data_IF_620395808677
#
_entry.id   IF_620395808677
#
_cell.length_a   1.000
_cell.length_b   1.000
_cell.length_c   1.000
_cell.angle_alpha   90.00
_cell.angle_beta   90.00
_cell.angle_gamma   90.00
#
_symmetry.space_group_name_H-M   'P 1'
#
loop_
_entity.id
_entity.type
_entity.pdbx_description
1 polymer ?
#
# COMPACT_ATOMS: atom_id res chain seq x y z
N UNK A 1 8.13 -16.40 -10.04
CA UNK A 1 7.15 -16.24 -10.21
C UNK A 1 6.59 -15.61 -8.14
N UNK A 2 5.32 -14.69 -8.22
CA UNK A 2 5.41 -14.72 -7.11
C UNK A 2 4.86 -15.44 -5.94
N UNK A 3 5.12 -15.07 -4.56
CA UNK A 3 5.37 -16.27 -3.66
C UNK A 3 4.30 -15.66 -2.77
N UNK A 4 3.58 -15.88 -2.52
CA UNK A 4 1.97 -15.66 -1.75
C UNK A 4 2.95 -16.07 -0.09
N UNK A 5 2.57 -15.23 0.82
CA UNK A 5 3.08 -15.17 2.04
C UNK A 5 2.38 -14.72 3.16
N UNK A 6 1.91 -15.40 4.27
CA UNK A 6 1.07 -14.99 5.46
C UNK A 6 1.65 -14.08 6.01
N UNK A 7 1.53 -12.87 5.95
CA UNK A 7 2.00 -11.70 7.15
C UNK A 7 1.72 -12.00 8.72
N UNK A 8 0.28 -12.28 8.63
CA UNK A 8 -0.35 -12.71 9.76
C UNK A 8 -1.77 -13.63 9.96
N UNK A 9 -1.94 -14.38 10.74
CA UNK A 9 -3.27 -14.75 10.72
C UNK A 9 -3.52 -15.36 11.98
N UNK A 10 -5.20 -15.04 12.30
CA UNK A 10 -5.77 -15.15 13.51
C UNK A 10 -7.01 -15.94 13.59
N UNK A 11 -7.36 -16.49 14.43
CA UNK A 11 -8.39 -17.24 14.67
C UNK A 11 -9.80 -16.78 14.76
N UNK A 12 -10.49 -16.55 14.00
CA UNK A 12 -12.11 -16.20 14.18
C UNK A 12 -13.08 -16.68 15.18
N UNK A 13 -13.94 -16.97 15.57
CA UNK A 13 -15.29 -17.78 15.54
C UNK A 13 -15.86 -18.92 14.59
N UNK A 14 -16.06 -20.14 15.00
CA UNK A 14 -16.54 -21.44 13.98
C UNK A 14 -15.49 -21.82 12.88
N UNK A 15 -14.55 -21.46 13.63
CA UNK A 15 -12.95 -22.08 12.82
C UNK A 15 -12.60 -21.30 11.87
N UNK A 16 -12.76 -20.26 11.35
CA UNK A 16 -12.79 -19.30 10.55
C UNK A 16 -11.63 -18.66 11.02
N UNK A 17 -10.74 -18.43 9.74
CA UNK A 17 -9.33 -17.82 10.27
C UNK A 17 -9.17 -16.05 9.10
N UNK A 18 -8.71 -15.15 9.81
CA UNK A 18 -8.44 -13.76 9.58
C UNK A 18 -7.04 -13.99 8.72
N UNK A 19 -6.73 -13.66 7.28
CA UNK A 19 -5.39 -13.93 7.14
C UNK A 19 -4.82 -12.38 6.11
N UNK A 20 -3.80 -11.57 6.39
CA UNK A 20 -3.30 -11.29 6.11
C UNK A 20 -2.33 -11.90 5.14
N UNK A 21 -2.02 -11.26 3.51
CA UNK A 21 -1.61 -12.10 2.89
C UNK A 21 -0.52 -10.63 2.26
N UNK A 22 0.06 -11.39 1.53
CA UNK A 22 1.21 -10.40 0.72
C UNK A 22 1.96 -11.13 -0.59
N UNK A 23 2.32 -10.39 -1.63
CA UNK A 23 2.48 -11.59 -2.44
C UNK A 23 3.96 -10.46 -3.15
N UNK A 24 5.17 -11.67 -2.82
CA UNK A 24 6.61 -11.35 -2.60
C UNK A 24 6.85 -11.76 -4.06
N UNK A 25 7.63 -10.35 -4.82
CA UNK A 25 8.45 -10.83 -5.79
C UNK A 25 9.26 -10.47 -6.00
N UNK A 26 10.28 -11.35 -6.20
CA UNK A 26 11.55 -11.72 -6.04
C UNK A 26 13.11 -11.68 -7.64
N UNK A 27 13.79 -11.01 -7.87
CA UNK A 27 14.63 -10.90 -8.91
C UNK A 27 15.07 -12.51 -8.62
N UNK A 28 15.52 -12.74 -10.53
CA UNK A 28 15.87 -14.40 -10.34
C UNK A 28 17.31 -14.70 -9.61
N UNK A 29 18.27 -13.62 -9.93
CA UNK A 29 19.69 -13.34 -9.18
C UNK A 29 19.52 -12.25 -8.47
N UNK A 30 19.73 -12.99 -6.73
CA UNK A 30 19.64 -12.17 -5.72
C UNK A 30 21.22 -11.66 -5.53
N UNK A 31 21.42 -10.38 -5.06
CA UNK A 31 22.75 -10.11 -4.63
C UNK A 31 22.76 -10.07 -3.12
N UNK A 32 21.92 -10.22 -2.00
CA UNK A 32 21.78 -9.92 -1.00
C UNK A 32 21.47 -8.29 -0.77
N UNK A 33 21.51 -6.98 -1.53
CA UNK A 33 21.50 -5.75 -1.44
C UNK A 33 20.20 -5.19 -2.10
N UNK A 34 19.18 -6.19 -1.91
CA UNK A 34 18.33 -5.52 -3.23
C UNK A 34 17.59 -4.66 -2.19
N UNK A 35 17.28 -3.43 -2.96
CA UNK A 35 15.73 -2.39 -2.59
C UNK A 35 14.48 -2.89 -2.19
N UNK A 36 13.60 -2.80 -1.56
CA UNK A 36 12.38 -3.16 -1.25
C UNK A 36 11.07 -2.40 -1.15
N UNK A 37 10.62 -2.56 -2.36
CA UNK A 37 9.23 -1.37 -1.94
C UNK A 37 8.10 -2.10 -1.91
N UNK A 38 7.23 -1.75 -0.96
CA UNK A 38 6.08 -2.10 -0.80
C UNK A 38 4.59 -1.59 -1.19
N UNK A 39 3.23 -2.41 -1.68
CA UNK A 39 2.56 -1.49 -2.36
C UNK A 39 1.16 -2.18 -1.88
N UNK A 40 0.55 -1.09 -1.00
CA UNK A 40 -0.42 -1.63 -0.13
C UNK A 40 -1.39 -0.86 -0.42
N UNK A 41 -3.09 -2.00 -0.48
CA UNK A 41 -4.13 -1.28 -0.60
C UNK A 41 -5.16 -2.08 0.49
N UNK A 42 -6.67 -2.00 0.22
CA UNK A 42 -7.67 -2.45 0.80
C UNK A 42 -7.44 -2.48 2.01
N UNK A 43 -7.18 -1.40 2.66
CA UNK A 43 -7.41 -0.29 4.24
C UNK A 43 -9.03 -0.59 4.28
N UNK A 44 -9.36 0.33 3.34
CA UNK A 44 -10.80 0.47 3.31
C UNK A 44 -11.38 -0.59 1.98
N UNK A 45 -12.24 -0.99 2.59
CA UNK A 45 -12.66 -1.96 1.50
C UNK A 45 -13.47 -1.91 0.43
N UNK A 46 -13.92 -0.90 0.41
CA UNK A 46 -15.07 0.16 -1.11
C UNK A 46 -13.81 0.99 -1.90
N UNK A 47 -13.08 0.97 -1.24
CA UNK A 47 -11.95 1.67 -2.43
C UNK A 47 -10.71 0.64 -3.09
N UNK A 48 -11.58 0.81 -4.41
CA UNK A 48 -11.13 -0.56 -5.56
C UNK A 48 -9.85 -0.01 -6.20
N UNK A 49 -9.87 0.57 -6.42
CA UNK A 49 -9.12 1.56 -7.44
C UNK A 49 -7.62 0.84 -7.25
N UNK A 50 -6.87 0.57 -5.66
CA UNK A 50 -5.68 -0.02 -5.65
C UNK A 50 -5.47 -1.53 -5.93
N UNK A 51 -7.14 -2.00 -5.81
CA UNK A 51 -6.98 -3.56 -6.45
C UNK A 51 -6.63 -3.64 -7.85
N UNK A 52 -7.17 -2.92 -8.36
CA UNK A 52 -6.87 -2.84 -10.12
C UNK A 52 -5.04 -2.69 -10.25
N UNK A 53 -4.68 -1.68 -9.46
CA UNK A 53 -3.03 -1.51 -9.62
C UNK A 53 -2.31 -2.79 -9.20
N UNK A 54 -2.67 -3.38 -8.04
CA UNK A 54 -2.09 -4.49 -7.88
C UNK A 54 -2.14 -5.83 -8.79
N UNK A 55 -3.38 -5.85 -9.46
CA UNK A 55 -3.53 -6.58 -10.48
C UNK A 55 -2.72 -6.16 -11.95
N UNK A 56 -2.19 -4.89 -12.33
CA UNK A 56 -1.35 -4.29 -13.41
C UNK A 56 -0.05 -4.51 -12.84
N UNK A 57 0.39 -4.66 -11.46
CA UNK A 57 1.68 -5.00 -10.89
C UNK A 57 2.18 -5.65 -11.20
N UNK A 58 1.00 -7.02 -10.70
CA UNK A 58 1.41 -8.57 -10.69
C UNK A 58 1.99 -9.35 -12.09
N UNK A 59 1.03 -8.38 -13.09
CA UNK A 59 0.64 -8.94 -14.96
C UNK A 59 1.99 -8.39 -15.00
N UNK A 60 2.81 -7.22 -15.07
CA UNK A 60 3.88 -6.85 -15.39
C UNK A 60 4.97 -7.33 -15.00
N UNK A 61 5.29 -7.20 -13.81
CA UNK A 61 6.36 -8.11 -13.35
C UNK A 61 6.55 -9.33 -13.38
N UNK A 62 5.53 -10.17 -14.05
CA UNK A 62 5.48 -11.89 -14.16
C UNK A 62 6.17 -11.39 -15.76
N UNK A 63 5.73 -10.60 -16.60
CA UNK A 63 5.69 -10.63 -17.73
C UNK A 63 7.04 -10.31 -18.23
N UNK A 64 7.67 -9.50 -17.59
CA UNK A 64 8.85 -8.84 -17.63
C UNK A 64 10.22 -9.36 -16.49
N UNK A 65 10.28 -10.19 -16.02
CA UNK A 65 10.69 -10.19 -14.77
C UNK A 65 12.08 -10.29 -14.57
N UNK A 66 12.60 -10.34 -15.90
CA UNK A 66 14.17 -10.10 -16.27
C UNK A 66 14.48 -8.71 -15.76
N UNK A 67 13.78 -7.72 -15.81
CA UNK A 67 13.72 -6.74 -15.33
C UNK A 67 13.88 -6.32 -13.79
N UNK A 68 13.70 -6.87 -13.31
CA UNK A 68 13.43 -6.62 -11.66
C UNK A 68 14.84 -7.02 -11.47
N UNK A 69 15.03 -6.07 -10.44
CA UNK A 69 16.53 -5.69 -10.03
C UNK A 69 16.07 -6.05 -8.04
N UNK A 70 15.17 -5.95 -7.63
CA UNK A 70 14.60 -5.49 -6.00
C UNK A 70 13.96 -6.30 -6.04
N UNK A 71 12.87 -5.93 -5.08
CA UNK A 71 11.95 -6.99 -3.96
C UNK A 71 10.47 -6.00 -3.76
N UNK A 72 9.47 -6.72 -4.59
CA UNK A 72 8.47 -5.72 -4.80
C UNK A 72 7.50 -6.66 -3.74
N UNK A 73 7.20 -6.25 -2.96
CA UNK A 73 5.76 -6.57 -1.76
C UNK A 73 4.46 -6.08 -1.89
N UNK A 74 3.23 -6.68 -2.30
CA UNK A 74 2.06 -5.99 -2.26
C UNK A 74 1.14 -6.89 -1.89
N UNK A 75 0.07 -5.83 -1.11
CA UNK A 75 -0.46 -5.94 0.12
C UNK A 75 -1.39 -5.80 -0.26
N UNK A 76 -2.60 -6.85 -0.89
CA UNK A 76 -3.77 -6.09 -1.57
C UNK A 76 -5.12 -6.05 -1.33
N UNK A 77 -5.01 -6.41 0.50
CA UNK A 77 -5.79 -6.56 1.02
C UNK A 77 -5.78 -6.37 2.65
N UNK A 78 -5.56 -5.14 3.24
CA UNK A 78 -5.00 -5.26 4.69
C UNK A 78 -6.39 -5.22 5.84
N UNK A 79 -7.94 -5.21 4.89
CA UNK A 79 -8.69 -5.24 5.47
C UNK A 79 -9.59 -6.45 4.50
N UNK A 80 -9.29 -7.89 4.38
CA UNK A 80 -9.69 -8.71 3.97
C UNK A 80 -11.28 -8.94 3.61
N UNK A 81 -11.71 -8.93 4.37
CA UNK A 81 -12.89 -8.52 5.43
C UNK A 81 -13.90 -7.54 4.63
N UNK A 82 -13.82 -6.79 4.62
CA UNK A 82 -13.46 -5.71 4.33
C UNK A 82 -14.11 -5.45 2.51
N UNK A 83 -12.59 -5.96 2.15
CA UNK A 83 -12.99 -6.19 0.32
C UNK A 83 -13.68 -7.13 -0.41
N UNK A 84 -13.71 -8.27 0.44
CA UNK A 84 -14.73 -9.43 0.32
C UNK A 84 -16.31 -8.62 0.71
N UNK A 85 -16.25 -8.00 1.14
CA UNK A 85 -17.97 -6.92 1.57
C UNK A 85 -18.25 -5.84 0.86
N UNK A 86 -17.21 -5.14 0.36
CA UNK A 86 -17.15 -3.78 -0.23
C UNK A 86 -17.46 -2.50 0.83
N UNK A 87 -17.40 -3.10 1.98
CA UNK A 87 -17.24 -2.11 2.95
C UNK A 87 -15.95 -1.61 3.52
N UNK A 88 -16.29 -0.21 3.80
CA UNK A 88 -15.01 0.73 3.81
C UNK A 88 -14.11 0.47 5.61
N UNK A 89 -14.96 0.01 6.78
CA UNK A 89 -14.78 -1.09 7.69
C UNK A 89 -14.69 -2.13 7.98
N UNK A 90 -13.85 -2.22 8.68
CA UNK A 90 -13.61 -4.09 9.09
C UNK A 90 -15.30 -4.47 9.55
N UNK A 91 -15.67 -5.94 8.63
CA UNK A 91 -16.79 -5.74 9.12
C UNK A 91 -17.42 -6.19 10.38
N UNK A 92 -17.81 -7.24 11.20
CA UNK A 92 -17.72 -7.43 12.38
C UNK A 92 -16.81 -6.73 13.84
N UNK A 93 -16.57 -5.75 13.34
CA UNK A 93 -15.86 -5.08 14.99
C UNK A 93 -16.49 -3.47 14.49
N UNK A 94 -16.78 -2.75 13.31
CA UNK A 94 -17.31 -1.79 13.04
C UNK A 94 -16.35 -0.30 13.49
N UNK A 95 -14.63 -1.14 12.35
CA UNK A 95 -13.30 -0.47 12.70
C UNK A 95 -12.92 0.14 11.55
N UNK A 96 -12.99 1.58 11.79
CA UNK A 96 -11.59 2.17 10.47
C UNK A 96 -10.44 1.73 10.58
N UNK A 97 -9.67 0.70 9.65
CA UNK A 97 -8.67 -0.06 10.13
C UNK A 97 -7.33 1.27 10.01
N UNK A 98 -7.35 2.14 8.99
CA UNK A 98 -6.75 3.27 9.22
C UNK A 98 -7.15 4.56 10.18
N UNK A 99 -7.20 3.93 11.53
CA UNK A 99 -7.38 4.87 12.57
C UNK A 99 -7.30 4.26 13.84
N UNK A 100 -6.34 2.69 13.59
CA UNK A 100 -6.08 1.87 14.98
C UNK A 100 -4.28 1.36 14.56
N UNK A 101 -3.63 2.84 13.34
CA UNK A 101 -2.15 1.78 13.74
C UNK A 101 -1.53 2.75 14.74
N UNK A 102 -0.32 2.88 15.08
CA UNK A 102 0.36 1.17 15.06
C UNK A 102 0.12 -0.18 15.42
N UNK A 103 -0.95 -0.10 15.98
CA UNK A 103 -1.63 -1.26 16.90
C UNK A 103 -0.88 -1.84 18.23
N UNK A 104 -1.03 -2.90 18.50
CA UNK A 104 -0.86 -3.37 19.81
C UNK A 104 -0.53 -4.91 19.71
N UNK A 105 0.44 -6.00 19.92
CA UNK A 105 0.42 -7.19 19.75
C UNK A 105 -0.57 -8.00 20.96
N UNK A 106 -0.58 -7.03 22.15
CA UNK A 106 -1.53 -7.71 23.23
C UNK A 106 -3.12 -6.75 23.07
N UNK A 107 -3.52 -6.17 22.24
CA UNK A 107 -4.45 -5.08 21.94
C UNK A 107 -5.83 -6.21 21.45
N UNK A 108 -6.56 -5.58 20.67
CA UNK A 108 -7.75 -6.61 20.02
C UNK A 108 -7.48 -6.77 18.68
N UNK A 109 -7.92 -8.02 18.75
CA UNK A 109 -7.61 -8.76 17.35
C UNK A 109 -7.42 -7.85 15.92
N UNK A 110 -7.85 -6.19 15.55
CA UNK A 110 -7.56 -5.70 14.73
C UNK A 110 -6.37 -4.71 15.49
N UNK A 111 -6.05 -4.12 16.27
CA UNK A 111 -4.53 -3.32 16.77
C UNK A 111 -3.25 -4.47 16.62
N UNK A 112 -4.11 -6.17 17.23
CA UNK A 112 -2.64 -7.09 16.74
C UNK A 112 -2.50 -7.70 15.30
N UNK A 113 -3.08 -7.05 14.67
CA UNK A 113 -3.16 -7.36 12.85
C UNK A 113 -2.62 -6.06 12.06
N UNK A 114 -2.74 -4.63 12.92
CA UNK A 114 -1.84 -3.80 12.70
C UNK A 114 -0.61 -3.93 13.07
N UNK A 115 -0.31 -4.15 14.22
CA UNK A 115 0.84 -4.00 14.70
C UNK A 115 1.59 -4.73 13.98
N UNK A 116 1.15 -6.46 13.56
CA UNK A 116 2.06 -7.21 12.13
C UNK A 116 2.36 -6.54 11.22
N UNK A 117 1.02 -6.11 10.50
CA UNK A 117 1.57 -5.38 9.37
C UNK A 117 2.53 -4.16 9.56
N UNK A 118 2.33 -3.45 10.13
CA UNK A 118 3.84 -2.34 10.62
C UNK A 118 4.80 -3.01 10.94
N UNK A 119 5.56 -4.72 11.32
CA UNK A 119 6.38 -5.09 11.84
C UNK A 119 6.97 -5.65 11.04
N UNK A 120 5.99 -6.29 9.64
CA UNK A 120 6.23 -6.81 8.30
C UNK A 120 6.73 -5.66 7.27
N UNK A 121 6.34 -4.38 7.33
CA UNK A 121 6.70 -3.65 6.37
C UNK A 121 7.73 -2.74 7.07
N UNK A 122 8.25 -3.19 8.45
CA UNK A 122 9.60 -2.44 8.55
C UNK A 122 10.57 -2.46 8.25
N UNK A 123 11.59 -1.78 8.05
CA UNK A 123 12.41 -2.04 6.70
C UNK A 123 12.62 -1.57 5.73
N UNK A 124 11.36 -1.64 5.08
CA UNK A 124 11.51 -1.59 3.46
C UNK A 124 11.71 0.05 3.26
N UNK A 125 12.46 0.26 1.98
CA UNK A 125 12.93 1.37 1.25
C UNK A 125 12.12 2.25 0.96
N UNK A 126 10.93 2.11 0.55
CA UNK A 126 9.63 2.84 0.34
C UNK A 126 8.20 2.14 0.51
N UNK A 127 6.94 2.45 0.84
CA UNK A 127 6.20 2.68 1.11
C UNK A 127 4.96 3.18 -0.23
N UNK A 128 4.35 2.69 -1.08
CA UNK A 128 3.26 3.14 -1.86
C UNK A 128 1.94 2.75 -1.13
N UNK A 129 0.86 3.47 -0.63
CA UNK A 129 -0.37 3.63 0.32
C UNK A 129 -1.41 3.84 0.19
N UNK A 130 -2.37 3.34 -1.20
CA UNK A 130 -3.06 3.86 -2.12
C UNK A 130 -4.68 2.89 -1.42
N UNK A 131 -5.39 4.89 -1.93
CA UNK A 131 -6.64 4.77 -1.31
C UNK A 131 -7.20 5.27 -2.48
N UNK A 132 -8.71 5.36 -2.18
CA UNK A 132 -9.58 6.16 -2.88
C UNK A 132 -10.74 6.97 -2.57
N UNK A 133 -10.86 7.84 -3.14
CA UNK A 133 -12.24 8.79 -2.50
C UNK A 133 -13.56 7.79 -2.02
N UNK A 134 -14.40 8.44 -0.72
CA UNK A 134 -15.58 7.81 -0.52
C UNK A 134 -16.56 7.85 -2.16
N UNK A 135 -17.50 7.14 -1.68
CA UNK A 135 -18.68 6.67 -2.63
C UNK A 135 -18.84 8.00 -3.45
N UNK A 136 -19.05 9.31 -2.81
CA UNK A 136 -19.49 10.68 -3.28
C UNK A 136 -19.08 11.53 -3.90
N UNK A 137 -17.50 11.35 -3.91
CA UNK A 137 -16.25 12.32 -4.32
C UNK A 137 -15.27 11.56 -5.17
N UNK A 138 -14.81 12.19 -6.08
CA UNK A 138 -14.28 11.79 -7.23
C UNK A 138 -13.18 12.25 -7.27
N UNK A 139 -11.56 11.91 -7.00
CA UNK A 139 -10.53 12.74 -6.67
C UNK A 139 -9.82 12.38 -7.83
N UNK A 140 -8.64 13.52 -8.40
CA UNK A 140 -7.81 13.06 -9.38
C UNK A 140 -6.65 12.48 -8.84
N UNK A 141 -6.18 11.74 -8.96
CA UNK A 141 -4.23 11.27 -8.74
C UNK A 141 -4.22 12.40 -8.55
N UNK A 142 -3.34 11.67 -6.71
CA UNK A 142 -2.43 12.84 -6.06
C UNK A 142 -1.52 12.22 -4.93
N UNK A 143 -0.71 12.91 -4.66
CA UNK A 143 -0.20 12.85 -3.69
C UNK A 143 -0.13 13.27 -2.46
N UNK A 144 -0.62 12.98 -1.06
CA UNK A 144 -0.89 13.47 -0.08
C UNK A 144 0.40 13.34 1.12
N UNK A 145 1.55 14.36 1.20
CA UNK A 145 2.57 14.43 1.97
C UNK A 145 2.05 15.10 3.12
N UNK A 146 2.52 14.78 4.63
CA UNK A 146 2.48 15.49 5.32
C UNK A 146 3.98 16.70 5.30
N UNK A 147 3.71 18.15 5.93
CA UNK A 147 4.91 18.90 6.20
C UNK A 147 6.12 18.51 7.17
N UNK A 148 5.64 17.80 7.42
CA UNK A 148 7.03 16.75 8.41
C UNK A 148 8.13 15.95 7.72
N UNK A 149 7.28 15.67 6.99
CA UNK A 149 7.94 14.54 6.23
C UNK A 149 8.16 14.75 4.92
N UNK A 150 7.81 16.01 4.45
CA UNK A 150 7.86 16.61 2.55
C UNK A 150 9.62 16.45 2.36
N UNK A 151 10.50 16.41 3.01
CA UNK A 151 12.31 16.36 2.63
C UNK A 151 12.10 15.17 1.86
N UNK A 152 11.39 14.65 2.76
CA UNK A 152 11.96 12.84 2.64
C UNK A 152 11.00 12.20 1.49
N UNK A 153 9.64 12.88 1.53
CA UNK A 153 8.88 12.03 0.89
C UNK A 153 8.87 12.45 -0.88
N UNK A 154 9.12 14.33 -0.84
CA UNK A 154 8.82 14.74 -2.04
C UNK A 154 9.62 13.86 -3.37
N UNK A 155 10.41 13.71 -3.06
CA UNK A 155 11.74 12.78 -4.65
C UNK A 155 10.75 11.84 -5.02
N UNK A 156 9.78 10.76 -4.34
CA UNK A 156 9.29 9.85 -4.81
C UNK A 156 7.77 10.47 -4.72
N UNK A 157 7.29 11.49 -4.23
CA UNK A 157 5.72 11.61 -4.64
C UNK A 157 5.82 12.28 -5.85
N UNK A 158 6.48 13.09 -6.36
CA UNK A 158 7.09 13.69 -7.55
C UNK A 158 7.02 12.95 -8.89
N UNK A 159 7.49 12.14 -8.91
CA UNK A 159 7.53 10.94 -9.48
C UNK A 159 6.63 9.93 -9.86
N UNK A 160 5.57 10.17 -9.18
CA UNK A 160 4.65 8.54 -9.01
C UNK A 160 3.72 9.24 -10.41
N UNK A 161 3.42 9.73 -10.94
CA UNK A 161 3.31 10.37 -12.35
C UNK A 161 1.65 10.89 -11.94
N UNK A 162 1.83 11.37 -10.84
CA UNK A 162 0.38 11.91 -10.26
C UNK A 162 0.13 13.30 -10.67
N UNK A 163 -0.95 13.56 -10.76
CA UNK A 163 -1.68 14.78 -11.16
C UNK A 163 -1.04 16.79 -10.28
N UNK A 164 -0.94 16.11 -8.80
CA UNK A 164 -0.40 17.18 -8.38
C UNK A 164 0.00 16.32 -6.35
N UNK A 165 0.74 17.03 -5.96
CA UNK A 165 1.52 16.65 -4.35
C UNK A 165 0.25 17.93 -3.85
N UNK A 166 -0.43 17.03 -2.63
CA UNK A 166 -0.47 17.65 -2.00
C UNK A 166 0.28 17.75 -0.29
N UNK A 167 0.71 18.84 0.19
CA UNK A 167 1.10 19.31 1.55
C UNK A 167 0.93 19.44 2.58
N UNK A 168 0.43 19.00 2.97
CA UNK A 168 -0.71 19.40 4.27
C UNK A 168 0.03 19.48 5.72
N UNK A 169 -0.32 20.17 6.63
CA UNK A 169 0.41 20.28 8.18
C UNK A 169 -1.13 19.69 8.73
N UNK A 170 -2.01 19.09 8.40
CA UNK A 170 -3.09 18.20 9.69
C UNK A 170 -2.40 17.25 10.41
N UNK A 171 -2.37 17.43 11.80
CA UNK A 171 -1.33 16.60 12.93
C UNK A 171 -2.02 15.43 13.81
N UNK A 172 -3.23 15.50 14.25
CA UNK A 172 -4.46 14.60 15.41
C UNK A 172 -4.82 13.59 14.66
N UNK A 173 -5.26 13.67 13.33
CA UNK A 173 -5.78 12.34 12.89
C UNK A 173 -5.19 11.32 12.33
N UNK A 174 -3.97 11.88 12.15
CA UNK A 174 -2.84 11.17 11.02
C UNK A 174 -2.34 10.46 11.70
N UNK A 175 -1.91 10.44 13.36
CA UNK A 175 -1.25 9.62 14.06
C UNK A 175 -1.43 8.48 14.09
N UNK A 176 -2.79 8.68 13.95
CA UNK A 176 -3.04 6.62 13.69
C UNK A 176 -3.45 5.99 12.34
N UNK A 177 -2.98 6.54 11.52
CA UNK A 177 -2.51 5.65 9.97
C UNK A 177 -1.36 5.26 9.82
N UNK A 178 -1.65 4.01 8.59
CA UNK A 178 -0.67 3.29 8.20
C UNK A 178 1.09 4.29 8.10
N UNK A 179 0.02 5.45 7.06
CA UNK A 179 1.37 6.09 6.85
C UNK A 179 2.32 6.62 7.95
N UNK A 180 1.46 7.59 8.60
CA UNK A 180 2.07 7.77 9.63
C UNK A 180 3.37 7.15 10.92
N UNK A 181 2.55 5.81 10.80
CA UNK A 181 3.01 5.13 11.85
C UNK A 181 4.52 4.28 11.01
N UNK A 182 4.24 4.21 9.58
CA UNK A 182 6.00 3.94 8.94
C UNK A 182 6.73 4.81 8.71
N UNK A 183 6.36 5.82 8.47
CA UNK A 183 7.10 7.46 8.14
C UNK A 183 8.00 7.61 9.97
N UNK A 184 7.21 7.07 10.82
CA UNK A 184 7.81 7.79 12.03
C UNK A 184 8.85 6.13 12.17
N UNK A 185 8.90 5.40 12.09
CA UNK A 185 9.86 3.98 11.98
C UNK A 185 10.90 4.41 11.11
N UNK A 186 10.75 5.35 10.14
CA UNK A 186 11.77 6.02 8.95
C UNK A 186 11.96 4.81 8.00
N UNK A 187 10.51 4.22 7.42
CA UNK A 187 10.13 3.80 6.37
C UNK A 187 9.05 5.16 5.65
N UNK A 188 10.05 5.65 4.53
CA UNK A 188 9.39 6.65 3.54
C UNK A 188 8.00 5.90 3.03
N UNK A 189 6.74 6.36 3.38
CA UNK A 189 5.25 5.79 2.56
C UNK A 189 4.70 7.44 2.31
N UNK A 190 4.26 7.32 0.83
CA UNK A 190 3.67 7.97 0.28
C UNK A 190 2.44 7.52 0.41
N UNK A 191 1.47 8.79 0.72
CA UNK A 191 0.12 7.95 0.28
C UNK A 191 -0.65 8.71 -1.15
N UNK A 192 -1.27 7.59 -1.41
CA UNK A 192 -1.91 7.99 -3.05
C UNK A 192 -3.24 8.31 -2.33
N UNK A 193 -4.36 8.85 -3.34
CA UNK A 193 -5.80 9.15 -3.32
C UNK A 193 -5.64 9.43 -4.97
N UNK A 194 -7.13 8.71 -5.49
CA UNK A 194 -7.59 8.55 -6.72
C UNK A 194 -8.57 8.36 -6.90
N UNK A 195 -9.77 8.24 -7.97
CA UNK A 195 -11.10 8.17 -7.86
C UNK A 195 -11.94 8.18 -6.76
N UNK A 196 -13.26 6.59 -6.60
CA UNK A 196 -14.28 7.39 -5.86
C UNK A 196 -14.59 5.80 -5.77
N UNK A 197 -15.07 5.83 -4.36
CA UNK A 197 -15.28 4.36 -3.98
C UNK A 197 -16.21 3.59 -4.55
N UNK A 198 -15.97 2.04 -4.51
CA UNK A 198 -16.77 0.97 -5.34
C UNK A 198 -16.58 1.66 -6.96
N UNK A 199 -15.51 1.96 -7.16
CA UNK A 199 -15.63 2.27 -8.61
C UNK A 199 -14.02 1.88 -9.15
N UNK A 200 -13.86 1.60 -10.37
CA UNK A 200 -12.02 1.31 -10.90
C UNK A 200 -12.49 2.79 -12.01
N UNK A 201 -11.35 3.26 -12.16
CA UNK A 201 -11.03 4.26 -12.96
C UNK A 201 -9.35 4.12 -13.56
N UNK A 202 -9.80 3.04 -14.77
CA UNK A 202 -8.62 2.24 -15.32
C UNK A 202 -7.62 3.30 -16.18
N UNK A 203 -8.00 4.66 -16.16
CA UNK A 203 -6.77 5.63 -16.82
C UNK A 203 -5.95 5.76 -15.59
N UNK A 204 -6.63 6.38 -14.55
CA UNK A 204 -5.86 6.44 -12.79
C UNK A 204 -5.12 5.43 -12.59
N UNK A 205 -5.49 4.30 -12.15
CA UNK A 205 -4.61 3.09 -12.28
C UNK A 205 -3.61 2.70 -13.14
N UNK A 206 -3.53 3.30 -14.60
CA UNK A 206 -2.34 2.86 -15.33
C UNK A 206 -1.08 4.10 -15.22
N UNK A 207 -2.18 5.32 -14.55
CA UNK A 207 -1.05 6.33 -14.38
C UNK A 207 -0.33 6.21 -13.37
N UNK A 208 -1.01 5.34 -12.24
CA UNK A 208 -0.18 5.34 -10.71
C UNK A 208 0.59 3.90 -10.91
N UNK A 209 0.06 3.45 -12.11
CA UNK A 209 1.32 1.98 -12.22
C UNK A 209 2.40 2.50 -12.64
N UNK A 210 2.15 3.35 -14.28
CA UNK A 210 3.60 3.49 -14.91
C UNK A 210 4.40 4.59 -13.81
N UNK A 211 4.22 5.32 -12.60
CA UNK A 211 4.64 6.12 -11.66
C UNK A 211 5.55 4.96 -10.58
N UNK A 212 4.74 3.76 -10.68
CA UNK A 212 5.29 2.92 -9.26
C UNK A 212 6.77 2.03 -10.21
N UNK A 213 6.61 2.40 -11.26
CA UNK A 213 7.92 1.36 -12.20
C UNK A 213 8.73 3.00 -12.07
N UNK A 214 8.63 4.10 -12.57
CA UNK A 214 9.43 5.49 -12.71
C UNK A 214 9.86 5.37 -10.98
N UNK A 215 9.57 5.43 -10.21
CA UNK A 215 10.03 4.96 -8.93
C UNK A 215 10.91 3.91 -8.72
N UNK A 216 10.46 3.12 -9.12
CA UNK A 216 11.36 1.66 -8.56
C UNK A 216 12.25 1.82 -9.26
N UNK A 217 12.69 2.59 -11.13
CA UNK A 217 13.56 2.57 -11.91
C UNK A 217 14.67 3.25 -11.56
N UNK A 218 14.26 4.93 -10.74
CA UNK A 218 15.19 5.82 -9.71
C UNK A 218 15.76 4.85 -8.87
N UNK A 219 15.45 3.83 -7.94
CA UNK A 219 15.44 3.07 -6.93
C UNK A 219 16.29 2.21 -7.25
N UNK A 220 16.68 1.89 -8.51
CA UNK A 220 16.83 0.36 -8.83
C UNK A 220 16.76 -0.85 -8.27
N UNK A 221 15.27 -0.50 -8.40
CA UNK A 221 14.12 -1.92 -8.33
C UNK A 221 13.88 -2.26 -9.27
N UNK A 222 13.61 -1.27 -10.73
CA UNK A 222 13.52 -1.65 -12.10
C UNK A 222 14.61 -1.54 -13.05
N UNK A 223 15.01 -2.10 -14.24
CA UNK A 223 15.52 -1.68 -15.10
C UNK A 223 15.26 -1.72 -16.51
N UNK A 224 13.85 -1.94 -16.70
CA UNK A 224 12.94 -1.88 -17.80
C UNK A 224 12.86 -0.24 -18.27
N UNK A 225 12.08 -0.29 -19.66
CA UNK A 225 11.68 0.96 -19.68
C UNK A 225 10.60 1.81 -19.09
N UNK A 226 10.16 2.77 -18.83
CA UNK A 226 9.63 3.64 -17.76
C UNK A 226 8.90 4.62 -18.66
N UNK A 227 8.03 5.00 -18.79
CA UNK A 227 7.45 6.44 -19.44
C UNK A 227 7.93 7.74 -19.05
#
# INVERSE_FOLDING_TARGET
DATIKTVTEVGLAVDEKLRILKHVIEPEHKTGQEKRICVVTGTHGDELEGQYVCYELNRILREQKEHLKGIVEIYPALNPLGVDSISRGIPMFDLDMNRIFPGSEEGSVAEHVAAKIVEDIAGADLCVDIHASNIFLREIPQARVNVNTKETLLPFATRLNLDFVWVHAAATVLESTLAHSLNSIGVPTVVVEMGVGMRITESFCHQLTDGIFCVMKDMGIWDGDVI
#
